data_IF_529346252608
#
_entry.id   IF_529346252608
#
_cell.length_a   1.000
_cell.length_b   1.000
_cell.length_c   1.000
_cell.angle_alpha   90.00
_cell.angle_beta   90.00
_cell.angle_gamma   90.00
#
_symmetry.space_group_name_H-M   'P 1'
#
loop_
_entity.id
_entity.type
_entity.pdbx_description
1 polymer ?
#
# COMPACT_ATOMS: atom_id res chain seq x y z
N UNK A 1 -81.06 14.45 -4.77
CA UNK A 1 -80.11 16.12 -5.49
C UNK A 1 -79.13 14.95 -5.30
N UNK A 2 -78.64 14.86 -6.47
CA UNK A 2 -77.29 14.35 -6.77
C UNK A 2 -76.54 14.73 -6.95
N UNK A 3 -75.46 15.54 -5.67
CA UNK A 3 -73.82 15.84 -6.61
C UNK A 3 -72.77 15.11 -6.53
N UNK A 4 -72.79 15.04 -8.13
CA UNK A 4 -71.51 14.12 -8.85
C UNK A 4 -70.12 15.18 -8.96
N UNK A 5 -69.02 14.65 -8.20
CA UNK A 5 -68.43 15.26 -7.86
C UNK A 5 -67.26 14.46 -8.82
N UNK A 6 -66.79 15.03 -10.23
CA UNK A 6 -65.97 13.82 -11.31
C UNK A 6 -64.54 14.66 -11.00
N UNK A 7 -63.49 13.90 -10.58
CA UNK A 7 -62.59 14.65 -10.19
C UNK A 7 -61.72 14.01 -12.06
N UNK A 8 -60.95 14.97 -12.62
CA UNK A 8 -59.87 14.69 -13.58
C UNK A 8 -58.95 15.03 -12.92
N UNK A 9 -58.50 13.23 -13.88
CA UNK A 9 -56.99 13.15 -13.36
C UNK A 9 -56.10 13.43 -15.12
N UNK A 10 -55.44 14.65 -14.42
CA UNK A 10 -54.23 15.41 -15.15
C UNK A 10 -52.92 14.82 -15.37
N UNK A 11 -52.71 13.73 -16.42
CA UNK A 11 -51.22 13.75 -16.60
C UNK A 11 -50.51 14.33 -17.17
N UNK A 12 -49.73 14.70 -15.68
CA UNK A 12 -48.95 15.50 -15.71
C UNK A 12 -47.81 14.46 -16.43
N UNK A 13 -47.23 14.84 -17.48
CA UNK A 13 -45.81 13.89 -18.02
C UNK A 13 -44.68 14.50 -17.35
N UNK A 14 -44.25 13.37 -16.70
CA UNK A 14 -43.04 13.47 -16.04
C UNK A 14 -41.70 13.56 -16.69
N UNK A 15 -41.36 14.29 -17.64
CA UNK A 15 -39.88 14.44 -17.86
C UNK A 15 -39.07 14.03 -16.83
N UNK A 16 -38.32 13.22 -17.42
CA UNK A 16 -37.14 12.18 -16.63
C UNK A 16 -36.15 12.48 -17.32
N UNK A 17 -35.46 13.57 -16.72
CA UNK A 17 -34.70 14.05 -16.69
C UNK A 17 -33.13 12.96 -16.08
N UNK A 18 -33.00 12.66 -17.57
CA UNK A 18 -31.60 11.60 -17.44
C UNK A 18 -30.41 12.35 -17.88
N UNK A 19 -29.73 12.52 -16.08
CA UNK A 19 -28.64 12.87 -15.73
C UNK A 19 -27.58 12.08 -16.28
N UNK A 20 -26.77 12.28 -17.42
CA UNK A 20 -25.86 11.28 -17.95
C UNK A 20 -24.60 11.64 -16.36
N UNK A 21 -24.87 10.77 -15.76
CA UNK A 21 -23.43 9.96 -14.69
C UNK A 21 -22.72 9.97 -15.23
N UNK A 22 -21.90 10.87 -15.85
CA UNK A 22 -20.49 11.29 -16.12
C UNK A 22 -19.74 10.34 -15.15
N UNK A 23 -19.34 9.24 -15.60
CA UNK A 23 -18.72 8.00 -14.75
C UNK A 23 -16.92 9.28 -14.53
N UNK A 24 -16.80 9.22 -13.39
CA UNK A 24 -15.66 10.25 -12.90
C UNK A 24 -14.53 8.89 -13.27
N UNK A 25 -13.45 9.76 -14.33
CA UNK A 25 -12.26 8.82 -15.07
C UNK A 25 -11.72 8.48 -13.65
N UNK A 26 -11.27 7.00 -13.35
CA UNK A 26 -10.94 6.07 -12.08
C UNK A 26 -9.18 7.04 -12.43
N UNK A 27 -8.77 7.15 -11.18
CA UNK A 27 -6.96 7.80 -11.25
C UNK A 27 -6.52 6.30 -11.67
N UNK A 28 -5.14 6.45 -11.86
CA UNK A 28 -4.09 5.21 -11.64
C UNK A 28 -3.03 5.66 -11.02
N UNK A 29 -2.19 4.65 -10.55
CA UNK A 29 -1.10 4.92 -9.17
C UNK A 29 -0.33 5.43 -10.82
N UNK A 30 0.73 6.83 -9.74
CA UNK A 30 2.00 7.11 -10.82
C UNK A 30 3.01 6.06 -10.91
N UNK A 31 3.79 5.46 -12.10
CA UNK A 31 4.81 4.86 -12.05
C UNK A 31 5.83 5.81 -11.10
N UNK A 32 6.82 5.25 -10.45
CA UNK A 32 7.66 6.03 -9.90
C UNK A 32 8.91 5.87 -10.97
N UNK A 33 9.76 6.36 -11.38
CA UNK A 33 11.10 6.30 -12.74
C UNK A 33 11.83 6.87 -11.77
N UNK A 34 11.70 7.80 -11.30
CA UNK A 34 13.17 8.97 -10.92
C UNK A 34 13.42 8.48 -9.60
N UNK A 35 15.09 8.16 -9.20
CA UNK A 35 15.56 7.83 -8.49
C UNK A 35 15.81 8.90 -7.76
N UNK A 36 16.18 10.40 -8.29
CA UNK A 36 16.41 11.46 -7.41
C UNK A 36 15.21 12.09 -6.61
N UNK A 37 13.58 11.53 -6.95
CA UNK A 37 12.67 11.59 -6.76
C UNK A 37 12.81 11.13 -5.57
N UNK A 38 12.94 9.81 -4.88
CA UNK A 38 12.55 8.85 -3.95
C UNK A 38 13.26 9.06 -2.98
N UNK A 39 14.93 9.34 -3.59
CA UNK A 39 15.95 9.93 -2.68
C UNK A 39 15.69 11.22 -1.79
N UNK A 40 14.67 12.04 -2.11
CA UNK A 40 14.30 13.13 -2.11
C UNK A 40 13.12 13.42 -0.92
N UNK A 41 12.13 12.30 -1.10
CA UNK A 41 11.11 11.62 -0.10
C UNK A 41 11.79 10.84 1.26
N UNK A 42 12.75 10.30 0.81
CA UNK A 42 13.89 9.29 1.67
C UNK A 42 14.09 10.44 2.87
N UNK A 43 14.78 11.30 1.91
CA UNK A 43 15.57 12.89 2.71
C UNK A 43 14.35 13.51 3.92
N UNK A 44 12.90 13.85 3.12
CA UNK A 44 12.37 14.64 3.60
C UNK A 44 11.39 13.71 5.05
N UNK A 45 11.40 12.39 4.57
CA UNK A 45 11.04 11.34 5.67
C UNK A 45 11.77 11.37 7.25
N UNK A 46 13.32 11.34 6.84
CA UNK A 46 14.36 10.83 7.68
C UNK A 46 14.29 12.41 8.87
N UNK A 47 14.11 13.84 7.93
CA UNK A 47 13.89 14.84 8.80
C UNK A 47 12.66 15.09 9.78
N UNK A 48 11.93 14.60 9.16
CA UNK A 48 10.73 14.07 10.06
C UNK A 48 10.26 13.57 11.17
N UNK A 49 10.87 12.08 10.82
CA UNK A 49 10.71 10.57 11.42
C UNK A 49 12.41 10.29 12.56
N UNK A 50 13.50 11.30 12.78
CA UNK A 50 14.44 10.80 12.77
C UNK A 50 15.36 10.02 12.28
N UNK A 51 14.67 8.27 11.63
CA UNK A 51 15.12 7.70 11.02
C UNK A 51 16.27 8.56 9.82
N UNK A 52 17.31 7.27 10.19
CA UNK A 52 18.67 7.53 9.13
C UNK A 52 18.19 7.18 7.20
N UNK A 53 18.66 8.27 6.77
CA UNK A 53 17.77 8.70 5.05
C UNK A 53 18.98 7.45 4.52
N UNK A 54 19.97 6.99 5.07
CA UNK A 54 20.47 5.60 4.10
C UNK A 54 20.31 4.58 4.58
N UNK A 55 19.53 4.17 5.78
CA UNK A 55 18.68 3.32 6.20
C UNK A 55 17.20 3.25 5.50
N UNK A 56 17.12 4.20 5.35
CA UNK A 56 15.67 4.32 4.61
C UNK A 56 15.91 3.70 3.38
N UNK A 57 16.69 4.29 2.77
CA UNK A 57 17.03 3.95 1.18
C UNK A 57 17.49 2.21 1.16
N UNK A 58 17.78 1.86 1.80
CA UNK A 58 18.00 0.48 2.09
C UNK A 58 17.02 -0.12 1.90
N UNK A 59 16.03 -0.06 2.79
CA UNK A 59 14.69 -0.60 3.06
C UNK A 59 14.32 -0.65 1.50
N UNK A 60 13.99 0.60 1.44
CA UNK A 60 13.34 0.78 -0.02
C UNK A 60 14.00 -0.30 -1.27
N UNK A 61 15.06 -0.16 -1.03
CA UNK A 61 15.84 -0.97 -2.48
C UNK A 61 15.06 -2.53 -2.23
N UNK A 62 15.34 -3.10 -0.61
CA UNK A 62 14.88 -4.49 -0.62
C UNK A 62 13.37 -4.60 -0.96
N UNK A 63 12.60 -3.18 -0.47
CA UNK A 63 10.75 -3.38 -0.75
C UNK A 63 10.75 -3.69 -2.28
N UNK A 64 11.33 -2.49 -2.80
CA UNK A 64 10.37 -2.28 -4.18
C UNK A 64 11.48 -2.02 -5.27
N UNK A 65 12.55 -2.27 -5.11
CA UNK A 65 13.91 -1.77 -5.97
C UNK A 65 14.09 0.06 -5.95
N UNK A 66 13.71 0.53 -4.90
CA UNK A 66 13.87 2.21 -5.10
C UNK A 66 12.36 2.53 -5.79
N UNK A 67 11.56 1.46 -5.60
CA UNK A 67 9.80 1.84 -6.39
C UNK A 67 10.05 1.64 -7.53
N UNK A 68 10.42 0.94 -8.22
CA UNK A 68 10.36 0.19 -9.33
C UNK A 68 9.92 -0.65 -9.78
N UNK A 69 9.67 -1.73 -8.58
CA UNK A 69 8.80 -2.83 -8.16
C UNK A 69 7.65 -2.71 -7.04
N UNK A 70 6.84 -1.86 -7.29
CA UNK A 70 5.79 -1.54 -6.38
C UNK A 70 4.77 -2.98 -6.04
N UNK A 71 4.96 -3.51 -7.43
CA UNK A 71 3.67 -4.85 -7.51
C UNK A 71 3.70 -5.21 -9.09
N UNK A 72 3.47 -6.64 -9.20
CA UNK A 72 3.41 -6.78 -10.51
C UNK A 72 2.11 -7.29 -10.70
N UNK A 73 1.38 -7.87 -10.21
CA UNK A 73 0.18 -8.24 -10.15
C UNK A 73 -0.96 -7.23 -9.94
N UNK A 74 -2.35 -7.56 -10.75
CA UNK A 74 -3.12 -6.34 -10.20
C UNK A 74 -3.96 -6.78 -8.96
N UNK A 75 -4.60 -6.45 -8.32
CA UNK A 75 -5.53 -6.79 -6.91
C UNK A 75 -6.49 -7.55 -7.72
N UNK A 76 -6.87 -7.81 -8.72
CA UNK A 76 -7.75 -8.64 -8.99
C UNK A 76 -7.34 -10.27 -9.10
N UNK A 77 -6.20 -9.75 -9.77
CA UNK A 77 -5.09 -11.35 -9.94
C UNK A 77 -5.18 -11.97 -8.84
N UNK A 78 -4.73 -11.81 -7.80
CA UNK A 78 -4.50 -11.72 -6.00
C UNK A 78 -5.40 -12.30 -5.43
N UNK A 79 -6.40 -11.57 -5.68
CA UNK A 79 -8.33 -11.99 -5.27
C UNK A 79 -8.62 -13.23 -5.82
N UNK A 80 -8.36 -13.38 -7.36
CA UNK A 80 -9.11 -14.52 -8.03
C UNK A 80 -8.11 -15.58 -7.22
N UNK A 81 -6.55 -15.81 -7.16
CA UNK A 81 -5.78 -16.25 -6.17
C UNK A 81 -5.48 -17.07 -5.10
N UNK A 82 -6.51 -16.01 -4.21
CA UNK A 82 -6.68 -16.45 -2.77
C UNK A 82 -7.60 -17.22 -3.17
N UNK A 83 -9.03 -16.79 -3.75
CA UNK A 83 -10.27 -17.60 -3.92
C UNK A 83 -10.08 -18.99 -4.54
N UNK A 84 -8.83 -18.68 -5.23
CA UNK A 84 -8.72 -20.24 -5.71
C UNK A 84 -7.93 -21.24 -4.77
N UNK A 85 -7.22 -20.93 -4.29
CA UNK A 85 -6.19 -21.36 -3.46
C UNK A 85 -7.40 -22.06 -1.93
N UNK A 86 -8.17 -20.98 -1.86
CA UNK A 86 -9.22 -21.36 -0.27
C UNK A 86 -10.19 -22.55 -1.14
N UNK A 87 -10.75 -22.31 -2.34
CA UNK A 87 -11.36 -23.62 -2.77
C UNK A 87 -10.61 -24.87 -3.12
N UNK A 88 -9.37 -25.04 -3.58
CA UNK A 88 -8.68 -26.25 -3.33
C UNK A 88 -7.94 -26.46 -2.26
N UNK A 89 -8.48 -26.02 -1.15
CA UNK A 89 -7.98 -26.47 0.06
C UNK A 89 -6.12 -26.03 0.57
N UNK A 90 -5.75 -25.09 -0.29
CA UNK A 90 -4.24 -24.90 -0.21
C UNK A 90 -4.27 -23.90 0.71
N UNK A 91 -4.97 -23.09 1.47
CA UNK A 91 -5.39 -22.13 1.95
C UNK A 91 -6.32 -22.03 3.14
N UNK A 92 -5.27 -21.51 4.51
CA UNK A 92 -5.67 -21.83 5.80
C UNK A 92 -6.88 -21.55 6.34
N UNK A 93 -7.67 -21.99 6.80
CA UNK A 93 -8.69 -20.75 7.86
C UNK A 93 -8.12 -19.36 8.33
N UNK A 94 -7.08 -19.24 8.76
CA UNK A 94 -6.86 -18.07 9.22
C UNK A 94 -6.31 -17.22 8.31
N UNK A 95 -5.65 -17.67 7.41
CA UNK A 95 -5.14 -16.90 6.02
C UNK A 95 -6.47 -16.52 5.12
N UNK A 96 -7.46 -17.18 5.20
CA UNK A 96 -8.45 -16.93 4.54
C UNK A 96 -9.29 -15.90 4.94
N UNK A 97 -9.49 -15.84 6.11
CA UNK A 97 -10.16 -14.62 7.19
C UNK A 97 -9.67 -13.46 6.94
N UNK A 98 -8.28 -13.40 7.26
CA UNK A 98 -7.09 -12.46 7.05
C UNK A 98 -7.25 -11.90 5.91
N UNK A 99 -7.36 -12.53 4.83
CA UNK A 99 -7.42 -12.19 3.38
C UNK A 99 -9.08 -11.24 3.31
N UNK A 100 -10.16 -12.47 3.96
CA UNK A 100 -11.58 -11.29 3.86
C UNK A 100 -11.10 -10.09 4.20
N UNK A 101 -10.53 -9.55 5.27
CA UNK A 101 -10.82 -8.87 6.14
C UNK A 101 -10.00 -7.72 5.16
N UNK A 102 -8.86 -7.86 4.83
CA UNK A 102 -7.96 -7.11 3.92
C UNK A 102 -8.39 -6.83 2.68
N UNK A 103 -9.00 -7.68 2.20
CA UNK A 103 -9.98 -7.49 0.61
C UNK A 103 -10.83 -6.39 1.15
N UNK A 104 -11.64 -6.26 2.21
CA UNK A 104 -13.14 -4.66 2.75
C UNK A 104 -12.15 -3.68 2.38
N UNK A 105 -10.72 -3.59 3.56
CA UNK A 105 -9.65 -2.84 3.34
C UNK A 105 -9.37 -2.16 2.09
N UNK A 106 -8.92 -3.00 1.29
CA UNK A 106 -8.20 -2.32 0.02
C UNK A 106 -9.16 -1.49 -0.99
N UNK A 107 -10.72 -2.44 -1.09
CA UNK A 107 -11.40 -1.87 -1.71
C UNK A 107 -11.76 -0.39 -1.30
N UNK A 108 -12.54 -0.48 -0.14
CA UNK A 108 -12.34 1.04 0.69
C UNK A 108 -11.21 2.17 0.60
N UNK A 109 -10.16 1.80 0.79
CA UNK A 109 -9.07 2.58 0.10
C UNK A 109 -9.00 2.94 -0.78
N UNK A 110 -9.43 1.84 -2.03
CA UNK A 110 -8.97 2.33 -3.37
C UNK A 110 -10.09 3.42 -3.91
N UNK A 111 -11.15 2.91 -3.69
CA UNK A 111 -12.87 3.77 -3.82
C UNK A 111 -12.67 5.30 -3.05
N UNK A 112 -11.97 5.28 -1.55
CA UNK A 112 -11.61 6.82 -1.08
C UNK A 112 -11.00 7.18 -2.07
N UNK A 113 -10.06 6.61 -2.79
CA UNK A 113 -8.68 7.38 -3.32
C UNK A 113 -9.08 7.68 -4.70
N UNK A 114 -10.47 7.11 -5.30
CA UNK A 114 -10.84 7.29 -6.77
C UNK A 114 -10.18 6.06 -7.56
N UNK A 115 -9.24 4.81 -7.42
CA UNK A 115 -8.73 3.98 -7.75
C UNK A 115 -9.89 2.86 -8.16
N UNK A 116 -9.15 2.54 -9.32
CA UNK A 116 -10.25 0.77 -9.84
C UNK A 116 -9.38 -0.12 -8.91
N UNK A 117 -10.40 -0.40 -7.87
CA UNK A 117 -9.91 -1.65 -7.09
C UNK A 117 -9.18 -2.99 -7.64
N UNK A 118 -9.92 -3.53 -9.26
CA UNK A 118 -9.52 -4.44 -9.87
C UNK A 118 -7.83 -3.74 -10.58
N UNK A 119 -7.26 -2.96 -10.77
CA UNK A 119 -6.44 -2.68 -12.06
C UNK A 119 -5.34 -1.78 -10.86
N UNK A 120 -5.49 -1.92 -9.40
CA UNK A 120 -4.21 -1.69 -8.62
C UNK A 120 -3.18 -2.68 -8.66
N UNK A 121 -1.98 -2.08 -8.81
CA UNK A 121 -0.57 -3.10 -8.75
C UNK A 121 -0.25 -3.15 -7.33
N UNK A 122 -0.52 -4.12 -7.03
CA UNK A 122 0.21 -4.99 -5.68
C UNK A 122 0.92 -6.13 -5.40
N UNK A 123 1.68 -6.60 -4.52
CA UNK A 123 2.65 -7.87 -4.75
C UNK A 123 1.94 -8.72 -4.92
N UNK A 124 2.22 -9.65 -5.83
CA UNK A 124 1.59 -11.00 -6.34
C UNK A 124 1.56 -12.33 -5.33
N UNK A 125 0.63 -12.99 -4.98
CA UNK A 125 -0.18 -14.43 -4.29
C UNK A 125 1.80 -14.96 -4.02
N UNK A 126 2.05 -15.51 -3.21
CA UNK A 126 3.36 -15.88 -2.74
C UNK A 126 2.99 -17.63 -3.92
N UNK A 127 4.47 -18.64 -4.34
CA UNK A 127 3.80 -19.50 -4.75
C UNK A 127 3.58 -21.02 -4.24
N UNK A 128 2.44 -21.31 -4.92
CA UNK A 128 1.36 -22.50 -4.30
C UNK A 128 2.27 -23.27 -2.84
N UNK A 129 3.60 -23.80 -3.31
CA UNK A 129 4.37 -25.05 -3.05
C UNK A 129 4.76 -24.55 -1.35
N UNK A 130 5.03 -23.02 -1.53
CA UNK A 130 5.26 -22.30 0.12
C UNK A 130 4.20 -21.81 0.70
N UNK A 131 2.97 -21.70 0.44
CA UNK A 131 1.95 -21.05 0.67
C UNK A 131 1.77 -19.94 2.10
N UNK A 132 2.14 -19.42 3.11
CA UNK A 132 1.56 -18.91 4.56
C UNK A 132 1.38 -17.54 3.91
N UNK A 133 0.83 -17.10 3.39
CA UNK A 133 -0.37 -15.68 2.74
C UNK A 133 -0.39 -15.29 1.78
N UNK A 134 -1.10 -14.30 1.47
CA UNK A 134 -1.91 -13.93 0.43
C UNK A 134 -0.98 -12.17 -0.31
N UNK A 135 -0.81 -11.96 -1.40
CA UNK A 135 -0.43 -10.85 -1.90
C UNK A 135 -1.17 -10.03 -1.38
N UNK A 136 -1.16 -9.15 -2.15
CA UNK A 136 -1.64 -7.25 -2.10
C UNK A 136 -0.74 -6.23 -1.38
N UNK A 137 0.30 -6.49 -0.73
CA UNK A 137 0.84 -5.40 -0.57
C UNK A 137 0.62 -3.95 -1.47
N UNK A 138 1.02 -2.80 -0.83
CA UNK A 138 0.65 -1.65 -1.49
C UNK A 138 1.78 -1.15 -1.57
N UNK A 139 2.11 -0.42 -2.82
CA UNK A 139 2.70 1.12 -3.63
C UNK A 139 4.17 0.55 -2.75
N UNK A 140 5.03 1.86 -2.33
CA UNK A 140 6.42 1.92 -1.76
C UNK A 140 7.00 0.67 -0.66
N UNK A 141 5.37 1.29 -0.05
CA UNK A 141 6.03 0.63 1.64
C UNK A 141 6.13 -0.79 1.40
N UNK A 142 5.38 -1.65 0.72
CA UNK A 142 4.76 -2.91 0.38
C UNK A 142 3.76 -3.11 1.55
N UNK A 143 2.70 -1.93 2.24
CA UNK A 143 2.26 -2.20 3.34
C UNK A 143 1.20 -3.53 2.93
N UNK A 144 0.36 -3.85 3.69
CA UNK A 144 -0.96 -4.61 3.63
C UNK A 144 -1.76 -3.24 4.26
N UNK A 145 -3.42 -3.51 3.43
CA UNK A 145 -4.06 -2.81 3.78
C UNK A 145 -4.31 -2.30 5.62
N UNK A 146 -4.22 -3.66 6.42
CA UNK A 146 -4.33 -3.60 7.79
C UNK A 146 -3.23 -2.20 8.60
N UNK A 147 -2.14 -2.63 7.75
CA UNK A 147 -0.92 -2.04 8.01
C UNK A 147 -1.20 -0.40 7.51
N UNK A 148 -1.41 0.06 6.76
CA UNK A 148 -1.49 1.47 5.99
C UNK A 148 -2.81 1.74 6.91
N UNK A 149 -3.76 0.90 7.59
CA UNK A 149 -4.42 2.27 7.80
C UNK A 149 -4.00 2.24 9.17
N UNK A 150 -3.15 1.56 10.22
CA UNK A 150 -2.26 1.82 11.66
C UNK A 150 -1.39 3.06 11.64
N UNK A 151 -1.25 3.48 10.47
CA UNK A 151 -0.71 4.77 9.89
C UNK A 151 -1.37 5.70 9.35
N UNK A 152 -2.30 5.52 9.19
CA UNK A 152 -3.00 6.53 8.13
C UNK A 152 -3.27 7.98 9.13
N UNK A 153 -3.74 7.91 10.42
CA UNK A 153 -4.18 9.49 10.86
C UNK A 153 -2.93 9.91 11.31
N UNK A 154 -1.63 8.98 11.31
CA UNK A 154 -0.30 9.98 11.54
C UNK A 154 -0.10 10.05 10.78
N UNK A 155 -0.15 10.75 9.03
CA UNK A 155 0.61 10.69 8.04
C UNK A 155 -0.95 11.64 7.55
N UNK A 156 -1.56 12.06 7.77
CA UNK A 156 -2.78 12.74 7.51
C UNK A 156 -2.13 13.83 8.64
N UNK A 157 -2.14 13.75 9.91
CA UNK A 157 -1.79 14.85 10.75
C UNK A 157 -0.51 15.37 9.86
N UNK A 158 0.68 14.58 9.46
CA UNK A 158 1.89 15.58 9.00
C UNK A 158 1.81 15.80 7.82
N UNK A 159 1.38 15.39 6.91
CA UNK A 159 0.81 16.10 5.28
C UNK A 159 -0.54 16.52 5.30
N UNK A 160 -1.32 17.07 6.29
CA UNK A 160 -2.61 17.87 5.73
C UNK A 160 -3.51 16.79 5.17
N UNK A 161 -3.05 15.61 4.55
CA UNK A 161 -4.18 15.17 3.43
C UNK A 161 -5.30 14.29 4.22
N UNK A 162 -6.40 14.54 3.83
CA UNK A 162 -7.21 13.81 4.67
C UNK A 162 -7.29 12.50 4.41
N UNK A 163 -7.04 11.97 3.33
CA UNK A 163 -7.05 10.24 2.82
C UNK A 163 -5.66 10.77 1.71
N UNK A 164 -4.20 9.99 2.71
CA UNK A 164 -3.13 9.60 2.44
C UNK A 164 -2.96 8.38 1.35
N UNK A 165 -2.19 8.43 0.51
CA UNK A 165 -2.08 7.04 -0.74
C UNK A 165 -0.98 6.59 -0.15
N UNK A 166 -1.03 4.70 -0.39
CA UNK A 166 0.25 3.92 -0.14
C UNK A 166 1.07 3.87 -1.74
N UNK A 167 0.57 4.43 -2.70
CA UNK A 167 0.33 4.75 -4.25
C UNK A 167 1.21 6.07 -4.31
N UNK A 168 1.09 6.88 -3.29
CA UNK A 168 1.72 7.97 -3.40
C UNK A 168 3.74 7.91 -2.79
N UNK A 169 4.41 8.24 -4.16
CA UNK A 169 5.69 8.22 -3.33
C UNK A 169 5.95 8.74 -2.10
N UNK A 170 5.21 10.10 -1.80
CA UNK A 170 5.69 10.58 -0.50
C UNK A 170 5.04 10.10 0.69
N UNK A 171 3.88 10.01 0.53
CA UNK A 171 3.36 9.53 1.76
C UNK A 171 3.58 7.89 1.81
N UNK A 172 3.78 7.30 0.99
CA UNK A 172 4.42 5.88 1.16
C UNK A 172 5.85 5.76 1.52
N UNK A 173 6.75 6.40 1.11
CA UNK A 173 8.27 6.64 2.35
C UNK A 173 8.01 7.06 3.90
N UNK A 174 7.19 7.72 3.85
CA UNK A 174 7.23 8.58 5.10
C UNK A 174 6.02 7.61 5.87
N UNK A 175 5.30 6.49 5.52
CA UNK A 175 4.54 5.61 6.13
C UNK A 175 5.73 4.72 6.84
N UNK A 176 6.46 4.29 6.00
CA UNK A 176 7.78 3.44 5.79
C UNK A 176 8.81 3.69 7.07
N UNK A 177 9.01 5.36 7.26
CA UNK A 177 9.45 5.81 8.18
C UNK A 177 9.06 5.47 9.17
N UNK A 178 7.58 6.14 9.25
CA UNK A 178 7.00 6.29 10.78
C UNK A 178 7.25 4.65 11.39
N UNK A 179 7.00 3.42 10.62
CA UNK A 179 6.69 2.19 11.42
C UNK A 179 7.86 1.85 11.83
N UNK A 180 9.35 2.25 10.55
CA UNK A 180 10.65 1.93 11.35
C UNK A 180 11.43 2.93 12.57
N UNK A 181 9.96 4.06 12.55
CA UNK A 181 11.10 4.81 13.73
C UNK A 181 10.23 4.41 15.33
N UNK A 182 8.99 3.47 14.79
CA UNK A 182 8.46 2.94 16.48
C UNK A 182 9.40 1.94 17.06
N UNK A 183 10.14 1.90 16.68
CA UNK A 183 11.23 0.96 17.10
C UNK A 183 12.23 1.53 17.58
N UNK A 184 12.65 0.84 19.22
CA UNK A 184 13.22 1.80 19.97
C UNK A 184 15.29 1.71 19.89
N UNK A 185 15.45 2.91 19.58
CA UNK A 185 16.97 3.12 19.34
C UNK A 185 16.74 3.10 17.62
N UNK A 186 16.47 3.20 16.79
CA UNK A 186 16.29 3.54 15.19
C UNK A 186 16.73 5.08 14.97
N UNK A 187 15.74 5.98 15.90
CA UNK A 187 16.22 7.73 16.21
C UNK A 187 17.27 8.16 16.37
N UNK A 188 18.04 7.11 17.40
CA UNK A 188 19.38 7.29 17.43
C UNK A 188 20.49 6.48 16.39
N UNK A 189 19.96 5.84 15.66
CA UNK A 189 20.91 5.32 14.31
C UNK A 189 21.51 3.83 15.00
N UNK A 190 20.65 3.54 15.73
CA UNK A 190 21.60 2.29 16.34
C UNK A 190 21.64 0.61 15.32
N UNK A 191 22.37 0.19 14.44
CA UNK A 191 22.36 -0.84 13.70
C UNK A 191 21.53 -1.83 14.40
N UNK A 192 22.09 -2.31 15.30
CA UNK A 192 21.25 -3.10 15.81
C UNK A 192 19.81 -3.09 15.85
N UNK A 193 19.20 -1.92 16.56
CA UNK A 193 17.30 -1.68 16.68
C UNK A 193 17.39 -1.50 15.09
N UNK A 194 18.44 -0.76 14.22
CA UNK A 194 17.37 -1.11 13.14
C UNK A 194 17.75 -2.22 12.13
N UNK A 195 18.36 -3.19 12.57
CA UNK A 195 18.26 -4.67 11.74
C UNK A 195 17.01 -5.42 12.98
N UNK A 196 16.70 -4.54 13.91
CA UNK A 196 15.43 -5.77 14.32
C UNK A 196 14.09 -4.76 14.12
N UNK A 197 14.38 -3.63 13.65
CA UNK A 197 12.91 -3.01 12.38
C UNK A 197 12.87 -3.11 11.42
N UNK A 198 13.93 -4.18 10.63
CA UNK A 198 13.82 -4.64 9.68
C UNK A 198 13.09 -5.65 9.71
N UNK A 199 13.63 -6.46 10.89
CA UNK A 199 12.77 -8.24 10.72
C UNK A 199 11.27 -7.43 11.32
N UNK A 200 10.85 -6.82 12.17
CA UNK A 200 9.84 -6.29 12.48
C UNK A 200 8.99 -6.03 11.41
N UNK A 201 9.89 -5.46 10.72
CA UNK A 201 8.58 -4.71 9.18
C UNK A 201 8.44 -5.80 8.38
N UNK A 202 9.50 -7.06 7.79
CA UNK A 202 9.45 -8.07 6.92
C UNK A 202 7.95 -8.57 7.73
N UNK A 203 8.14 -9.00 9.22
CA UNK A 203 7.61 -10.60 9.77
C UNK A 203 6.53 -10.12 11.15
N UNK A 204 6.69 -8.99 11.69
CA UNK A 204 6.01 -8.77 12.93
C UNK A 204 7.10 -9.61 13.89
N UNK A 205 8.35 -10.15 13.69
CA UNK A 205 9.07 -10.73 15.02
C UNK A 205 10.27 -9.80 14.24
N UNK A 206 11.30 -10.36 16.04
CA UNK A 206 12.77 -10.23 15.46
C UNK A 206 13.62 -11.46 15.48
N UNK A 207 13.43 -12.60 15.06
CA UNK A 207 13.60 -13.80 14.86
C UNK A 207 14.70 -13.66 14.05
N UNK A 208 15.67 -14.64 14.30
CA UNK A 208 17.02 -15.02 13.73
C UNK A 208 16.43 -15.21 12.19
N UNK A 209 15.64 -16.24 11.59
CA UNK A 209 15.35 -16.31 10.51
C UNK A 209 15.33 -15.37 9.73
N UNK A 210 15.01 -14.34 9.89
CA UNK A 210 14.34 -12.60 8.95
C UNK A 210 16.16 -12.07 9.40
N UNK A 211 17.40 -12.63 9.58
CA UNK A 211 18.78 -11.53 9.81
C UNK A 211 19.40 -11.27 8.32
N UNK A 212 18.51 -12.27 7.34
CA UNK A 212 18.86 -12.36 5.59
C UNK A 212 18.82 -10.69 5.42
N UNK A 213 17.41 -10.79 5.52
CA UNK A 213 16.80 -9.55 5.66
C UNK A 213 17.12 -7.75 5.63
N UNK A 214 17.48 -8.26 7.10
CA UNK A 214 17.76 -6.82 8.05
C UNK A 214 19.00 -6.91 7.59
N UNK A 215 20.24 -7.83 7.35
CA UNK A 215 21.50 -8.08 6.56
C UNK A 215 21.42 -7.18 5.25
N UNK A 216 21.01 -7.51 4.13
CA UNK A 216 20.48 -7.01 2.89
C UNK A 216 19.90 -5.74 2.96
N UNK A 217 19.18 -4.92 3.54
CA UNK A 217 19.00 -3.93 4.01
C UNK A 217 20.14 -2.72 4.47
N UNK A 218 20.67 -3.24 5.39
CA UNK A 218 21.76 -2.76 5.98
C UNK A 218 23.44 -2.50 4.99
N UNK A 219 22.94 -3.59 3.99
CA UNK A 219 24.19 -3.64 2.71
C UNK A 219 23.73 -2.51 1.82
N UNK A 220 22.15 -2.61 1.75
CA UNK A 220 22.02 -1.59 0.83
C UNK A 220 21.73 -0.26 1.72
N UNK A 221 21.69 0.10 2.56
CA UNK A 221 22.27 1.88 2.93
C UNK A 221 23.37 2.00 3.09
N UNK A 222 24.39 1.18 2.72
CA UNK A 222 25.55 1.40 2.86
C UNK A 222 26.06 1.69 0.91
N UNK A 223 25.29 1.18 0.39
CA UNK A 223 25.38 0.60 -1.63
C UNK A 223 24.67 1.51 -2.36
N UNK A 224 23.39 1.70 -1.69
CA UNK A 224 22.24 2.19 -2.84
C UNK A 224 23.20 3.35 -3.46
N UNK A 225 23.76 4.31 -3.18
CA UNK A 225 24.09 5.04 -4.12
C UNK A 225 25.09 4.35 -5.29
N UNK A 226 25.35 3.40 -5.43
CA UNK A 226 25.78 2.21 -6.62
C UNK A 226 24.91 2.44 -7.46
N UNK A 227 23.51 2.27 -7.31
CA UNK A 227 22.50 2.42 -8.52
C UNK A 227 22.23 3.33 -8.88
N UNK A 228 22.32 4.40 -8.71
CA UNK A 228 22.57 6.10 -9.44
C UNK A 228 23.40 6.49 -10.62
N UNK A 229 23.98 5.55 -10.35
CA UNK A 229 25.83 5.77 -11.49
C UNK A 229 25.31 4.55 -12.63
N UNK A 230 24.45 3.63 -12.58
CA UNK A 230 24.28 2.53 -13.21
C UNK A 230 22.94 3.01 -14.62
N UNK A 231 22.34 4.38 -14.13
CA UNK A 231 21.13 4.56 -15.20
C UNK A 231 21.60 5.84 -16.01
N UNK A 232 23.09 6.44 -15.41
CA UNK A 232 23.53 7.44 -16.58
C UNK A 232 24.59 6.99 -17.78
N UNK A 233 25.08 5.49 -18.12
CA UNK A 233 25.55 4.70 -18.54
C UNK A 233 25.12 4.40 -19.95
#
# INVERSE_FOLDING_TARGET
MENKNTWKWNNGKKNEDKGEVKSKEKKKPKNISDLKEIEKQAEYASRITGVRKEYLMGMLVVETDLGRNTGQCTYKEVEDGAIAAHESGNLSTRAWETFQDRRNMIKELADTLGYDPEDLKVSCNPAQDVYSGTGGAMGVPQFMPDTWLEYKDRLSALTGKENPDPWDIHDGVLAMALKLADVPGVKEHNIWSEMAASKMYLSGTTSWRYDWYAQNAQYWARNYNTLFNNVNG
#
